data_IF_015667589477
#
_entry.id   IF_015667589477
#
_cell.length_a   1.000
_cell.length_b   1.000
_cell.length_c   1.000
_cell.angle_alpha   90.00
_cell.angle_beta   90.00
_cell.angle_gamma   90.00
#
_symmetry.space_group_name_H-M   'P 1'
#
loop_
_entity.id
_entity.type
_entity.pdbx_description
1 polymer ?
#
# COMPACT_ATOMS: atom_id res chain seq x y z
N UNK A 1 -8.82 -21.65 -31.76
CA UNK A 1 -8.14 -21.09 -31.98
C UNK A 1 -9.37 -19.88 -30.46
N UNK A 2 -8.91 -21.33 -29.19
CA UNK A 2 -9.59 -20.45 -28.02
C UNK A 2 -8.82 -20.13 -26.75
N UNK A 3 -7.59 -20.87 -26.79
CA UNK A 3 -6.81 -20.92 -25.61
C UNK A 3 -5.86 -19.39 -26.19
N UNK A 4 -5.47 -19.30 -27.19
CA UNK A 4 -5.11 -17.72 -27.04
C UNK A 4 -6.34 -16.16 -27.13
N UNK A 5 -7.21 -16.55 -27.20
CA UNK A 5 -8.29 -15.46 -26.61
C UNK A 5 -8.63 -15.66 -25.41
N UNK A 6 -8.43 -16.39 -24.67
CA UNK A 6 -8.45 -16.79 -22.79
C UNK A 6 -7.21 -16.54 -22.61
N UNK A 7 -6.20 -16.23 -23.09
CA UNK A 7 -5.00 -15.99 -21.99
C UNK A 7 -5.14 -14.32 -22.17
N UNK A 8 -5.41 -14.10 -23.71
CA UNK A 8 -5.24 -12.32 -23.79
C UNK A 8 -6.51 -11.32 -22.76
N UNK A 9 -7.44 -12.20 -22.79
CA UNK A 9 -8.71 -11.53 -21.72
C UNK A 9 -8.01 -11.88 -20.51
N UNK A 10 -7.58 -12.87 -19.56
CA UNK A 10 -7.00 -13.29 -18.02
C UNK A 10 -6.23 -12.15 -17.73
N UNK A 11 -4.72 -11.40 -19.00
CA UNK A 11 -3.99 -10.72 -19.25
C UNK A 11 -4.76 -9.26 -19.11
N UNK A 12 -5.72 -9.08 -19.68
CA UNK A 12 -6.48 -7.54 -19.65
C UNK A 12 -7.20 -7.46 -18.09
N UNK A 13 -7.67 -8.68 -17.50
CA UNK A 13 -8.42 -8.60 -16.50
C UNK A 13 -7.37 -8.26 -15.23
N UNK A 14 -6.15 -8.84 -15.54
CA UNK A 14 -4.96 -8.69 -14.43
C UNK A 14 -4.80 -7.42 -14.40
N UNK A 15 -4.10 -6.90 -15.65
CA UNK A 15 -4.01 -5.22 -15.78
C UNK A 15 -5.18 -4.39 -15.39
N UNK A 16 -6.25 -4.32 -15.67
CA UNK A 16 -6.83 -4.28 -15.13
C UNK A 16 -7.23 -3.94 -13.60
N UNK A 17 -7.38 -5.23 -12.88
CA UNK A 17 -7.50 -4.88 -11.55
C UNK A 17 -6.33 -4.21 -11.03
N UNK A 18 -5.24 -4.58 -11.78
CA UNK A 18 -4.13 -3.65 -10.72
C UNK A 18 -4.63 -2.68 -11.01
N UNK A 19 -5.05 -1.49 -12.61
CA UNK A 19 -4.59 -0.35 -12.99
C UNK A 19 -6.04 0.26 -11.94
N UNK A 20 -7.05 -0.72 -11.46
CA UNK A 20 -7.98 -0.60 -10.35
C UNK A 20 -7.13 0.03 -8.95
N UNK A 21 -6.83 -0.79 -8.88
CA UNK A 21 -5.88 -0.63 -7.21
C UNK A 21 -5.24 0.64 -7.43
N UNK A 22 -4.69 0.72 -8.62
CA UNK A 22 -3.34 1.87 -8.58
C UNK A 22 -4.17 3.40 -9.00
N UNK A 23 -5.67 3.14 -9.86
CA UNK A 23 -6.80 4.66 -9.65
C UNK A 23 -6.71 4.98 -8.14
N UNK A 24 -7.24 4.36 -7.44
CA UNK A 24 -7.64 4.55 -5.73
C UNK A 24 -6.58 4.66 -4.97
N UNK A 25 -5.77 4.38 -5.04
CA UNK A 25 -4.44 4.67 -3.96
C UNK A 25 -3.59 5.91 -4.51
N UNK A 26 -3.48 6.61 -3.65
CA UNK A 26 -2.21 7.89 -3.50
C UNK A 26 -0.97 7.55 -4.17
N UNK A 27 -0.58 8.19 -4.83
CA UNK A 27 1.03 8.75 -5.10
C UNK A 27 2.06 8.15 -4.01
N UNK A 28 1.59 8.88 -3.22
CA UNK A 28 2.22 8.85 -1.80
C UNK A 28 2.32 7.20 -1.23
N UNK A 29 0.82 6.89 -1.29
CA UNK A 29 0.76 5.43 -0.68
C UNK A 29 1.71 4.42 -1.33
N UNK A 30 1.66 4.74 -2.81
CA UNK A 30 2.59 3.73 -3.47
C UNK A 30 4.05 3.62 -3.04
N UNK A 31 4.61 4.78 -3.57
CA UNK A 31 6.40 5.52 -2.77
C UNK A 31 6.24 4.52 -1.51
N UNK A 32 5.23 4.86 -0.40
CA UNK A 32 5.58 4.37 1.26
C UNK A 32 5.21 3.11 1.28
N UNK A 33 4.44 2.43 0.16
CA UNK A 33 4.79 0.79 0.01
C UNK A 33 6.31 -0.13 -0.47
N UNK A 34 6.27 1.00 -1.80
CA UNK A 34 7.62 0.36 -2.28
C UNK A 34 8.87 0.39 -1.31
N UNK A 35 8.77 1.85 -0.84
CA UNK A 35 10.65 2.31 0.20
C UNK A 35 10.17 1.14 1.47
N UNK A 36 8.97 0.62 1.50
CA UNK A 36 8.96 -0.09 2.77
C UNK A 36 9.48 -1.71 2.55
N UNK A 37 8.86 -1.99 1.20
CA UNK A 37 9.22 -3.75 0.34
C UNK A 37 11.09 -3.08 0.24
N UNK A 38 11.44 -2.12 -0.19
CA UNK A 38 12.73 -1.93 -0.34
C UNK A 38 14.08 -2.20 1.24
N UNK A 39 13.34 -1.66 2.58
CA UNK A 39 13.80 -1.85 3.65
C UNK A 39 13.81 -0.26 4.33
N UNK A 40 13.60 0.65 3.22
CA UNK A 40 14.17 2.40 3.27
C UNK A 40 13.20 2.63 4.34
N UNK A 41 12.70 2.11 5.39
CA UNK A 41 11.62 2.57 6.54
C UNK A 41 11.49 4.39 6.90
N UNK A 42 12.62 4.80 6.83
CA UNK A 42 12.16 6.17 7.26
C UNK A 42 12.02 6.79 6.09
N UNK A 43 12.38 6.70 4.84
CA UNK A 43 11.05 7.27 3.66
C UNK A 43 10.22 6.96 3.86
N UNK A 44 9.90 5.81 3.78
CA UNK A 44 8.59 5.25 3.83
C UNK A 44 7.41 6.12 4.73
N UNK A 45 8.32 6.35 5.91
CA UNK A 45 7.52 6.69 7.11
C UNK A 45 6.88 8.54 6.64
N UNK A 46 7.80 9.02 5.97
CA UNK A 46 7.74 10.20 5.35
C UNK A 46 6.73 10.78 4.40
N UNK A 47 6.47 9.71 3.68
CA UNK A 47 5.21 9.48 2.60
C UNK A 47 4.00 9.24 4.10
N UNK A 48 3.89 8.42 4.42
CA UNK A 48 2.61 7.86 5.00
C UNK A 48 2.51 8.94 6.21
N UNK A 49 3.13 9.91 6.73
CA UNK A 49 2.73 10.99 7.50
C UNK A 49 2.65 12.05 6.67
N UNK A 50 2.86 11.90 5.36
CA UNK A 50 2.30 13.07 4.74
C UNK A 50 0.70 12.98 4.13
N UNK A 51 0.07 11.78 3.72
CA UNK A 51 -0.76 11.26 3.77
C UNK A 51 -1.95 11.54 4.94
N UNK A 52 -1.47 11.45 5.90
CA UNK A 52 -2.38 11.50 7.49
C UNK A 52 -2.49 13.32 7.77
N UNK A 53 -1.69 14.36 6.91
CA UNK A 53 -2.05 15.32 7.35
C UNK A 53 -3.21 15.62 6.40
N UNK A 54 -3.74 15.27 5.80
CA UNK A 54 -4.75 15.68 4.34
C UNK A 54 -6.24 15.13 5.37
N UNK A 55 -7.05 15.70 5.32
CA UNK A 55 -8.32 15.40 6.34
C UNK A 55 -8.95 14.67 5.24
N UNK A 56 -8.85 14.98 4.02
CA UNK A 56 -9.90 13.55 2.93
C UNK A 56 -8.84 12.86 2.97
N UNK A 57 -8.11 12.09 3.44
CA UNK A 57 -7.97 10.90 3.12
C UNK A 57 -8.64 10.01 2.87
N UNK A 58 -9.01 8.81 2.30
CA UNK A 58 -10.39 8.26 2.02
C UNK A 58 -10.23 6.46 3.14
N UNK A 59 -8.75 6.21 2.50
CA UNK A 59 -8.09 4.97 3.00
C UNK A 59 -6.94 5.21 4.37
N UNK A 60 -7.63 5.34 5.68
CA UNK A 60 -6.79 5.62 6.47
C UNK A 60 -6.55 4.03 6.80
N UNK A 61 -7.13 3.07 7.53
CA UNK A 61 -6.46 1.83 7.41
C UNK A 61 -5.71 0.85 6.92
N UNK A 62 -5.63 1.60 5.30
CA UNK A 62 -4.13 0.83 4.60
C UNK A 62 -3.25 1.87 5.00
N UNK A 63 -3.11 3.27 5.24
CA UNK A 63 -1.67 3.85 5.83
C UNK A 63 -1.18 3.09 6.84
N UNK A 64 -2.66 2.64 8.26
CA UNK A 64 -1.90 2.64 9.87
C UNK A 64 -1.64 1.14 9.65
N UNK A 65 -1.72 0.20 7.92
CA UNK A 65 -1.56 -1.34 8.00
C UNK A 65 -0.42 -1.39 7.77
N UNK A 66 0.57 -0.17 6.93
CA UNK A 66 1.27 -0.25 6.37
C UNK A 66 2.27 0.50 7.50
N UNK A 67 2.34 1.47 8.22
CA UNK A 67 2.80 2.19 8.78
C UNK A 67 3.08 0.80 10.33
N UNK A 68 1.94 0.16 10.76
CA UNK A 68 2.09 -1.01 11.52
C UNK A 68 3.28 -2.34 10.86
N UNK A 69 2.89 -2.26 9.78
CA UNK A 69 3.99 -3.39 9.05
C UNK A 69 5.81 -2.94 8.91
N UNK A 70 5.79 -1.94 9.07
CA UNK A 70 6.94 -0.96 9.35
C UNK A 70 7.47 -1.35 10.60
N UNK A 71 6.69 -0.71 11.60
CA UNK A 71 7.06 -0.74 12.93
C UNK A 71 7.19 -2.87 13.52
N UNK A 72 6.48 -3.31 12.77
CA UNK A 72 6.56 -4.72 12.81
C UNK A 72 8.25 -5.34 12.70
N UNK A 73 8.47 -4.89 11.15
CA UNK A 73 9.90 -5.15 10.59
C UNK A 73 11.00 -4.55 11.28
N UNK A 74 10.97 -3.63 11.88
CA UNK A 74 11.84 -2.80 12.77
C UNK A 74 11.82 -3.26 14.40
N UNK A 75 11.63 -4.42 14.36
CA UNK A 75 10.98 -4.76 15.84
C UNK A 75 10.63 -4.25 17.13
N UNK A 76 9.35 -3.06 16.53
CA UNK A 76 8.89 -2.31 17.53
C UNK A 76 7.28 -2.77 17.54
N UNK A 77 7.51 -3.74 18.39
CA UNK A 77 5.79 -4.84 18.41
C UNK A 77 4.66 -3.62 18.61
N UNK A 78 4.95 -3.42 19.90
CA UNK A 78 3.87 -2.52 20.58
C UNK A 78 3.32 -1.47 19.68
N UNK A 79 4.33 -0.47 19.12
CA UNK A 79 3.76 0.05 17.80
C UNK A 79 3.30 -0.14 17.19
N UNK A 80 3.72 -1.44 16.55
CA UNK A 80 2.86 -2.42 15.42
C UNK A 80 1.78 -2.52 15.80
N UNK A 81 1.58 -3.33 17.15
CA UNK A 81 -0.07 -3.44 17.65
C UNK A 81 -0.63 -2.33 17.54
N UNK A 82 -0.28 -1.37 17.84
CA UNK A 82 -1.12 -0.25 18.23
C UNK A 82 -1.79 0.07 16.48
N UNK A 83 -0.94 0.31 15.70
CA UNK A 83 -1.05 0.90 14.45
C UNK A 83 -2.09 -0.61 13.57
N UNK A 84 -1.38 -1.88 13.90
CA UNK A 84 -2.79 -2.63 13.26
C UNK A 84 -4.27 -3.12 14.20
N UNK A 85 -4.57 -1.85 15.19
CA UNK A 85 -5.87 -1.59 16.03
C UNK A 85 -6.30 -0.37 15.80
N UNK A 86 -5.43 0.12 15.02
CA UNK A 86 -6.24 1.54 14.27
C UNK A 86 -6.69 0.98 12.28
N UNK A 87 -6.01 0.53 12.47
CA UNK A 87 -6.26 -0.38 10.90
C UNK A 87 -7.60 -1.42 10.78
#
# INVERSE_FOLDING_TARGET
>A
MKASTDGITLAKEYIDLNKKDFEDMSVELRFGKLLTDMGQYEKAMKYFKKILIDPYVIDLPSIYFHIGRIYHLVGAYNDSLLNYEIA
#
